data_IF_454031517021
#
_entry.id   IF_454031517021
#
_cell.length_a   1.000
_cell.length_b   1.000
_cell.length_c   1.000
_cell.angle_alpha   90.00
_cell.angle_beta   90.00
_cell.angle_gamma   90.00
#
_symmetry.space_group_name_H-M   'P 1'
#
loop_
_entity.id
_entity.type
_entity.pdbx_description
1 polymer ?
#
# COMPACT_ATOMS: atom_id res chain seq x y z
N UNK A 1 9.25 -28.41 29.40
CA UNK A 1 9.61 -28.10 27.86
C UNK A 1 8.98 -26.41 27.84
N UNK A 2 9.74 -25.77 27.70
CA UNK A 2 9.14 -23.75 27.72
C UNK A 2 8.62 -23.57 26.27
N UNK A 3 7.44 -23.30 26.82
CA UNK A 3 6.52 -22.81 25.48
C UNK A 3 7.17 -21.63 25.25
N UNK A 4 7.76 -21.80 23.86
CA UNK A 4 8.57 -20.98 23.54
C UNK A 4 6.92 -20.46 22.11
N UNK A 5 6.45 -19.00 22.88
CA UNK A 5 5.05 -18.51 21.86
C UNK A 5 5.69 -17.33 21.11
N UNK A 6 5.81 -18.26 19.56
CA UNK A 6 5.94 -17.33 18.33
C UNK A 6 5.23 -16.25 18.41
N UNK A 7 6.12 -15.47 18.19
CA UNK A 7 5.80 -13.80 18.35
C UNK A 7 4.78 -13.41 17.48
N UNK A 8 3.44 -12.95 17.78
CA UNK A 8 2.57 -12.67 17.04
C UNK A 8 2.75 -11.02 16.82
N UNK A 9 2.10 -11.51 15.81
CA UNK A 9 2.23 -9.38 14.94
C UNK A 9 0.80 -9.00 16.13
N UNK A 10 1.65 -7.33 16.17
CA UNK A 10 1.01 -6.94 16.92
C UNK A 10 -0.05 -5.97 16.50
N UNK A 11 -1.29 -5.90 17.73
CA UNK A 11 -2.86 -5.55 17.10
C UNK A 11 -2.58 -4.80 16.24
N UNK A 12 -1.69 -3.44 16.85
CA UNK A 12 -2.16 -2.24 15.19
C UNK A 12 -1.51 -2.39 14.28
N UNK A 13 -0.45 -3.28 13.94
CA UNK A 13 0.15 -3.63 12.56
C UNK A 13 -0.99 -4.26 11.36
N UNK A 14 -1.85 -5.11 12.33
CA UNK A 14 -3.10 -5.89 11.91
C UNK A 14 -4.17 -5.24 11.52
N UNK A 15 -4.87 -4.21 12.45
CA UNK A 15 -5.47 -3.50 11.82
C UNK A 15 -5.27 -2.45 11.00
N UNK A 16 -4.03 -1.72 10.82
CA UNK A 16 -3.65 -0.74 9.93
C UNK A 16 -3.41 -1.63 8.57
N UNK A 17 -3.04 -3.15 8.49
CA UNK A 17 -3.28 -4.06 7.30
C UNK A 17 -4.27 -3.76 6.74
N UNK A 18 -5.28 -4.57 7.50
CA UNK A 18 -6.73 -4.49 7.20
C UNK A 18 -7.45 -3.41 6.52
N UNK A 19 -6.88 -2.00 7.03
CA UNK A 19 -7.58 -0.67 6.66
C UNK A 19 -6.56 -0.58 4.87
N UNK A 20 -5.53 -0.59 5.16
CA UNK A 20 -4.84 -0.68 3.54
C UNK A 20 -5.34 -1.65 2.81
N UNK A 21 -5.62 -2.59 3.43
CA UNK A 21 -5.95 -3.76 2.33
C UNK A 21 -7.48 -3.71 1.84
N UNK A 22 -8.50 -2.58 2.92
CA UNK A 22 -10.05 -2.69 1.95
C UNK A 22 -9.56 -1.64 1.11
N UNK A 23 -9.05 -0.56 1.52
CA UNK A 23 -8.74 0.62 0.72
C UNK A 23 -8.59 0.57 -0.45
N UNK A 24 -7.25 -0.34 -1.20
CA UNK A 24 -6.17 -0.67 -1.94
C UNK A 24 -7.31 -1.99 -2.18
N UNK A 25 -7.81 -2.50 -1.84
CA UNK A 25 -9.18 -3.43 -2.64
C UNK A 25 -9.93 -2.69 -3.52
N UNK A 26 -10.25 -1.61 -2.82
CA UNK A 26 -11.95 -0.55 -3.06
C UNK A 26 -10.50 -0.04 -4.43
N UNK A 27 -9.68 0.57 -4.16
CA UNK A 27 -9.02 1.12 -5.19
C UNK A 27 -9.05 0.22 -6.71
N UNK A 28 -8.11 -0.68 -6.19
CA UNK A 28 -8.14 -1.74 -7.35
C UNK A 28 -8.95 -2.20 -8.41
N UNK A 29 -9.90 -2.38 -7.32
CA UNK A 29 -11.83 -2.78 -8.24
C UNK A 29 -12.03 -1.47 -9.21
N UNK A 30 -11.81 -0.37 -8.61
CA UNK A 30 -12.27 0.93 -8.95
C UNK A 30 -11.43 0.94 -10.72
N UNK A 31 -10.03 0.61 -10.36
CA UNK A 31 -8.99 1.16 -11.81
C UNK A 31 -9.53 -0.23 -12.71
N UNK A 32 -9.83 -0.82 -12.29
CA UNK A 32 -10.00 -2.33 -12.82
C UNK A 32 -11.23 -2.20 -13.79
N UNK A 33 -12.24 -2.05 -13.08
CA UNK A 33 -13.59 -1.60 -13.74
C UNK A 33 -13.38 -0.20 -14.48
N UNK A 34 -12.63 0.85 -14.57
CA UNK A 34 -12.15 1.94 -15.34
C UNK A 34 -11.67 1.46 -16.72
N UNK A 35 -10.76 0.44 -16.27
CA UNK A 35 -10.26 0.01 -17.79
C UNK A 35 -11.02 -1.03 -18.30
N UNK A 36 -12.05 -1.63 -17.97
CA UNK A 36 -12.90 -2.17 -18.93
C UNK A 36 -14.27 -0.94 -19.12
N UNK A 37 -13.89 -0.46 -19.13
CA UNK A 37 -14.95 0.89 -19.41
C UNK A 37 -14.23 2.17 -19.64
N UNK A 38 -13.26 2.04 -20.50
CA UNK A 38 -11.81 2.83 -20.63
C UNK A 38 -12.56 4.33 -22.02
N UNK A 39 -13.52 3.57 -23.04
CA UNK A 39 -14.24 4.12 -23.99
C UNK A 39 -14.87 4.75 -23.67
N UNK A 40 -15.82 4.84 -22.65
CA UNK A 40 -17.25 5.30 -22.16
C UNK A 40 -16.64 6.20 -21.40
N UNK A 41 -15.62 6.32 -20.85
CA UNK A 41 -14.81 7.05 -19.45
C UNK A 41 -14.04 8.43 -20.71
N UNK A 42 -14.14 8.26 -21.79
CA UNK A 42 -13.36 8.83 -22.79
C UNK A 42 -14.59 9.63 -23.47
N UNK A 43 -14.91 9.15 -23.44
CA UNK A 43 -16.87 9.97 -24.22
C UNK A 43 -17.08 10.63 -23.21
N UNK A 44 -17.44 10.52 -22.33
CA UNK A 44 -17.94 11.33 -21.03
C UNK A 44 -17.10 12.39 -20.78
N UNK A 45 -15.26 12.04 -20.80
CA UNK A 45 -14.84 13.29 -20.88
C UNK A 45 -14.48 14.58 -21.55
N UNK A 46 -14.58 13.66 -22.92
CA UNK A 46 -14.55 14.64 -24.17
C UNK A 46 -16.39 15.45 -24.38
N UNK A 47 -17.16 15.09 -23.87
CA UNK A 47 -18.37 15.56 -23.21
C UNK A 47 -18.31 16.59 -22.45
N UNK A 48 -17.80 16.26 -21.68
CA UNK A 48 -17.78 17.45 -20.31
C UNK A 48 -16.39 18.75 -20.87
N UNK A 49 -16.20 18.18 -21.63
CA UNK A 49 -14.54 19.63 -21.92
C UNK A 49 -13.51 19.19 -20.69
N UNK A 50 -12.96 18.13 -20.11
CA UNK A 50 -12.05 17.58 -19.04
C UNK A 50 -11.00 16.86 -20.38
N UNK A 51 -9.89 17.10 -19.38
CA UNK A 51 -8.98 16.21 -20.47
C UNK A 51 -9.11 14.86 -20.37
N UNK A 52 -8.38 13.99 -20.80
CA UNK A 52 -9.03 12.13 -20.75
C UNK A 52 -7.28 12.43 -19.96
N UNK A 53 -7.59 11.42 -18.76
CA UNK A 53 -6.67 10.74 -18.06
C UNK A 53 -5.98 9.29 -19.12
N UNK A 54 -4.64 9.59 -19.11
CA UNK A 54 -4.16 8.51 -19.76
C UNK A 54 -4.11 7.06 -19.31
N UNK A 55 -4.40 6.02 -20.05
CA UNK A 55 -4.56 5.45 -20.16
C UNK A 55 -3.36 4.12 -18.90
N UNK A 56 -2.27 4.84 -19.32
CA UNK A 56 -1.51 4.69 -18.91
C UNK A 56 -1.12 4.68 -17.45
N UNK A 57 -1.90 5.95 -17.24
CA UNK A 57 -1.62 6.30 -15.26
C UNK A 57 -2.67 6.04 -14.81
N UNK A 58 -4.04 4.97 -15.29
CA UNK A 58 -4.78 3.67 -14.89
C UNK A 58 -4.22 2.64 -14.41
N UNK A 59 -2.73 1.99 -15.38
CA UNK A 59 -2.19 0.99 -15.28
C UNK A 59 -1.32 1.33 -14.30
N UNK A 60 -0.44 2.24 -14.41
CA UNK A 60 0.52 2.49 -13.08
C UNK A 60 0.17 2.43 -11.95
N UNK A 61 -0.97 3.10 -11.33
CA UNK A 61 -2.04 3.61 -10.38
C UNK A 61 -2.28 1.81 -10.03
N UNK A 62 -3.05 0.92 -10.70
CA UNK A 62 -3.22 -0.16 -10.26
C UNK A 62 -1.53 -1.48 -10.41
N UNK A 63 -0.78 -1.11 -10.79
CA UNK A 63 0.55 -2.03 -10.20
C UNK A 63 0.91 -0.95 -9.16
N UNK A 64 0.98 -0.19 -8.80
CA UNK A 64 1.13 0.64 -7.53
C UNK A 64 0.35 -0.19 -6.27
N UNK A 65 -1.12 -0.09 -6.71
CA UNK A 65 -1.99 -0.74 -5.69
C UNK A 65 -1.67 -2.19 -5.29
N UNK A 66 -1.74 -2.78 -6.33
CA UNK A 66 -1.02 -4.30 -6.13
C UNK A 66 0.71 -4.18 -5.27
N UNK A 67 1.25 -3.73 -5.66
CA UNK A 67 2.91 -3.85 -5.45
C UNK A 67 2.58 -3.50 -3.56
N UNK A 68 1.46 -2.89 -2.94
CA UNK A 68 1.15 -2.01 -1.76
C UNK A 68 0.16 -3.56 -1.07
N UNK A 69 -0.53 -4.09 -1.85
CA UNK A 69 -1.30 -5.23 -1.48
C UNK A 69 0.03 -6.49 -0.87
N UNK A 70 0.41 -6.34 -1.97
CA UNK A 70 1.88 -8.08 -1.71
C UNK A 70 2.67 -7.62 -0.71
N UNK A 71 2.97 -6.19 -0.22
CA UNK A 71 3.78 -5.46 0.99
C UNK A 71 3.42 -6.01 2.18
N UNK A 72 1.81 -5.59 2.40
CA UNK A 72 1.12 -5.79 3.12
C UNK A 72 0.80 -6.90 3.94
N UNK A 73 0.28 -8.05 2.64
CA UNK A 73 0.60 -9.64 2.69
C UNK A 73 2.00 -10.06 3.46
N UNK A 74 2.96 -9.22 2.95
CA UNK A 74 4.29 -9.79 3.51
C UNK A 74 5.01 -9.19 4.59
N UNK A 75 4.42 -8.23 5.04
CA UNK A 75 4.26 -7.66 6.50
C UNK A 75 3.26 -8.58 7.47
N UNK A 76 1.95 -9.07 6.76
CA UNK A 76 0.88 -9.81 7.63
C UNK A 76 2.02 -11.51 7.85
N UNK A 77 2.77 -11.81 7.20
CA UNK A 77 3.59 -12.82 7.14
C UNK A 77 4.90 -12.75 7.96
N UNK A 78 5.30 -11.32 8.36
CA UNK A 78 6.38 -11.43 9.48
C UNK A 78 7.87 -11.29 8.27
N UNK A 79 8.00 -11.05 7.22
CA UNK A 79 8.59 -10.77 5.95
C UNK A 79 9.48 -9.53 6.15
N UNK A 80 10.40 -9.33 6.41
CA UNK A 80 11.09 -8.05 6.49
C UNK A 80 11.14 -7.17 4.90
N UNK A 81 11.18 -8.52 4.02
CA UNK A 81 10.64 -7.64 2.57
C UNK A 81 9.87 -6.83 2.36
N UNK A 82 8.46 -7.14 3.18
CA UNK A 82 7.17 -6.58 3.04
C UNK A 82 7.47 -5.11 3.66
N UNK A 83 8.23 -5.14 4.62
CA UNK A 83 8.69 -3.34 4.83
C UNK A 83 8.81 -2.73 4.04
N UNK A 84 10.26 -3.35 3.66
CA UNK A 84 10.81 -2.13 1.98
C UNK A 84 9.67 -2.06 0.89
N UNK A 85 9.66 -3.01 1.37
CA UNK A 85 8.18 -3.01 -0.60
C UNK A 85 7.55 -2.06 -0.05
N UNK A 86 6.57 -1.87 0.77
CA UNK A 86 5.71 -1.02 1.26
C UNK A 86 6.01 0.03 1.38
N UNK A 87 7.03 0.44 2.38
CA UNK A 87 7.96 1.82 2.30
C UNK A 87 7.90 2.86 0.91
N UNK A 88 8.90 1.88 -0.03
CA UNK A 88 9.13 1.95 -1.41
C UNK A 88 8.00 2.69 -2.10
N UNK A 89 7.03 1.84 -2.51
CA UNK A 89 5.71 1.37 -3.13
C UNK A 89 4.71 2.87 -2.84
N UNK A 90 4.91 3.13 -1.44
CA UNK A 90 4.01 4.43 -0.93
C UNK A 90 4.76 5.38 -1.25
N UNK A 91 6.33 5.99 -1.07
CA UNK A 91 7.00 6.88 -1.73
C UNK A 91 7.14 7.22 -2.90
N UNK A 92 7.14 6.23 -3.70
CA UNK A 92 7.04 5.93 -5.24
C UNK A 92 5.40 6.91 -5.63
N UNK A 93 4.27 6.23 -4.97
CA UNK A 93 2.88 6.54 -4.93
C UNK A 93 2.89 8.00 -5.00
N UNK A 94 3.46 8.71 -3.84
CA UNK A 94 3.55 10.22 -3.30
C UNK A 94 4.34 10.81 -4.65
N UNK A 95 5.51 10.28 -4.67
CA UNK A 95 6.23 11.09 -5.88
C UNK A 95 5.24 11.36 -7.17
N UNK A 96 4.82 10.23 -7.55
CA UNK A 96 4.21 9.81 -8.62
C UNK A 96 2.89 11.09 -8.85
N UNK A 97 2.08 10.82 -7.83
CA UNK A 97 0.74 11.87 -7.50
C UNK A 97 1.33 13.12 -7.65
N UNK A 98 2.55 13.70 -7.15
CA UNK A 98 3.17 15.32 -6.78
C UNK A 98 3.15 15.48 -8.51
N UNK A 99 3.52 14.96 -8.74
CA UNK A 99 4.57 14.94 -10.17
C UNK A 99 3.21 15.02 -11.63
N UNK A 100 1.93 14.27 -11.26
CA UNK A 100 1.09 14.17 -12.08
C UNK A 100 -0.36 14.84 -11.80
N UNK A 101 -0.55 15.24 -10.38
CA UNK A 101 -1.71 16.11 -9.85
C UNK A 101 -1.35 17.19 -9.80
N UNK A 102 0.25 17.68 -9.09
CA UNK A 102 0.50 18.29 -8.36
C UNK A 102 0.86 18.21 -6.83
N UNK A 103 0.91 19.08 -6.30
CA UNK A 103 0.77 19.08 -4.41
C UNK A 103 -0.23 19.59 -4.30
N UNK A 104 -0.98 18.95 -3.30
CA UNK A 104 -2.31 18.84 -2.62
C UNK A 104 -2.67 18.61 -1.07
N UNK A 105 -3.11 19.17 -0.25
CA UNK A 105 -2.84 19.08 0.94
C UNK A 105 -3.29 17.78 1.52
N UNK A 106 -4.07 17.24 0.92
CA UNK A 106 -4.65 15.77 0.96
C UNK A 106 -3.58 14.86 0.92
N UNK A 107 -2.04 15.20 0.19
CA UNK A 107 -1.28 14.08 0.43
C UNK A 107 -0.85 14.13 1.85
N UNK A 108 -0.94 15.05 2.84
CA UNK A 108 -0.49 15.13 4.41
C UNK A 108 -1.49 13.91 4.93
N UNK A 109 -2.36 14.23 4.18
CA UNK A 109 -2.89 12.85 4.93
C UNK A 109 -3.23 11.64 4.91
N UNK A 110 -2.30 11.15 3.11
CA UNK A 110 -2.00 9.99 3.06
C UNK A 110 -0.99 9.50 2.94
N UNK A 111 -0.03 9.96 4.28
CA UNK A 111 0.79 9.87 4.88
C UNK A 111 0.80 9.24 6.35
N UNK A 112 -0.61 9.92 7.00
CA UNK A 112 -0.84 9.30 8.18
C UNK A 112 -1.34 7.41 8.59
N UNK A 113 -1.24 7.07 7.49
CA UNK A 113 -1.67 4.92 7.48
C UNK A 113 0.01 4.76 7.84
N UNK A 114 0.61 5.04 6.65
CA UNK A 114 2.20 4.68 6.16
C UNK A 114 3.13 5.08 7.62
N UNK A 115 2.79 6.37 8.02
CA UNK A 115 3.75 6.52 9.21
C UNK A 115 3.41 6.08 10.60
N UNK A 116 1.61 5.41 10.63
CA UNK A 116 1.29 4.58 11.97
C UNK A 116 1.61 3.04 11.79
N UNK A 117 1.85 2.67 10.43
CA UNK A 117 2.12 1.75 9.95
C UNK A 117 3.82 1.27 10.61
N UNK A 118 4.81 2.21 10.17
CA UNK A 118 6.36 2.44 10.52
C UNK A 118 6.10 2.93 12.10
N UNK A 119 5.76 3.48 12.92
CA UNK A 119 5.66 3.66 14.41
C UNK A 119 4.74 2.11 15.23
N UNK A 120 4.61 1.32 14.46
CA UNK A 120 4.04 -0.11 15.20
C UNK A 120 5.33 -0.54 14.67
N UNK A 121 5.71 -1.06 13.63
CA UNK A 121 6.79 -2.21 13.31
C UNK A 121 8.29 -1.65 13.97
N UNK A 122 8.60 -0.66 14.54
CA UNK A 122 9.29 -0.06 15.18
C UNK A 122 9.35 -0.15 16.46
N UNK A 123 7.82 -0.53 17.34
CA UNK A 123 7.88 -1.29 18.26
C UNK A 123 7.60 -2.49 18.52
N UNK A 124 7.74 -3.14 17.58
CA UNK A 124 7.77 -4.70 17.48
C UNK A 124 9.10 -4.76 16.05
N UNK A 125 10.15 -4.21 16.21
CA UNK A 125 11.00 -5.01 15.29
C UNK A 125 11.39 -6.14 15.67
N UNK A 126 11.38 -6.71 17.19
CA UNK A 126 11.70 -8.15 17.44
C UNK A 126 11.23 -9.29 16.68
N UNK A 127 9.79 -8.75 16.00
CA UNK A 127 9.06 -10.15 15.12
C UNK A 127 9.36 -9.77 13.66
N UNK A 128 10.28 -8.90 13.63
CA UNK A 128 10.93 -8.65 11.86
C UNK A 128 11.95 -9.26 11.67
N UNK A 129 13.15 -8.64 12.83
CA UNK A 129 14.65 -9.29 12.92
C UNK A 129 14.78 -10.69 12.88
N UNK A 130 15.63 -11.08 12.05
CA UNK A 130 16.41 -11.95 11.31
C UNK A 130 17.24 -12.39 12.75
N UNK A 131 17.40 -12.05 13.75
CA UNK A 131 18.85 -11.86 14.21
C UNK A 131 18.74 -13.07 15.25
N UNK A 132 16.89 -12.96 16.13
CA UNK A 132 16.56 -13.58 17.24
C UNK A 132 16.19 -14.97 16.54
N UNK A 133 16.46 -15.15 15.02
CA UNK A 133 16.21 -16.79 14.44
C UNK A 133 17.07 -17.56 14.41
N UNK A 134 18.25 -17.40 14.86
CA UNK A 134 19.66 -17.84 14.33
C UNK A 134 20.09 -18.27 16.28
N UNK A 135 19.42 -17.94 17.42
CA UNK A 135 19.77 -18.45 18.70
C UNK A 135 18.42 -19.86 19.31
N UNK A 136 17.88 -20.24 18.36
CA UNK A 136 17.36 -21.42 18.18
C UNK A 136 17.69 -22.53 17.18
N UNK A 137 19.06 -22.74 16.87
CA UNK A 137 19.46 -24.04 16.15
C UNK A 137 19.95 -24.68 17.33
#
# INVERSE_FOLDING_TARGET
>A
MENVQKPKVGAGIKTVSIIELVLMGFMAIGLITSLFITDKIKAISKAAGVPETPTSTIVISLVIALLVIISVILILMKKELGIYMYFIATVANIVYSIVTTGFKPAIILSLILPTLMGIFIWKKKEIFSTETKNIEV
#
